data_IF_890555915803
#
_entry.id   IF_890555915803
#
_cell.length_a   1.000
_cell.length_b   1.000
_cell.length_c   1.000
_cell.angle_alpha   90.00
_cell.angle_beta   90.00
_cell.angle_gamma   90.00
#
_symmetry.space_group_name_H-M   'P 1'
#
loop_
_entity.id
_entity.type
_entity.pdbx_description
1 polymer ?
#
# COMPACT_ATOMS: atom_id res chain seq x y z
N UNK A 1 33.03 7.82 29.90
CA UNK A 1 31.98 8.79 29.68
C UNK A 1 30.88 8.08 28.76
N UNK A 2 29.45 7.69 28.81
CA UNK A 2 28.49 7.23 28.51
C UNK A 2 28.42 7.35 26.34
N UNK A 3 28.42 6.24 26.25
CA UNK A 3 27.22 5.97 25.10
C UNK A 3 26.78 6.12 25.11
N UNK A 4 26.06 6.97 24.84
CA UNK A 4 23.85 6.52 24.69
C UNK A 4 23.46 5.86 23.74
N UNK A 5 22.92 4.95 24.10
CA UNK A 5 21.87 3.99 23.20
C UNK A 5 20.93 4.83 22.84
N UNK A 6 21.46 5.94 22.01
CA UNK A 6 19.80 6.48 21.22
C UNK A 6 19.75 6.31 20.16
N UNK A 7 19.79 4.78 19.20
CA UNK A 7 18.90 4.21 17.86
C UNK A 7 18.60 3.21 17.96
N UNK A 8 18.05 2.50 19.03
CA UNK A 8 17.34 1.78 18.85
C UNK A 8 15.39 1.96 18.26
N UNK A 9 15.05 1.09 17.53
CA UNK A 9 13.39 1.31 17.25
C UNK A 9 12.82 2.95 17.30
N UNK A 10 12.25 3.59 15.99
CA UNK A 10 11.99 4.29 15.89
C UNK A 10 10.54 3.81 14.55
N UNK A 11 9.46 3.49 15.56
CA UNK A 11 8.64 3.15 14.73
C UNK A 11 8.05 3.58 13.71
N UNK A 12 8.27 3.09 12.39
CA UNK A 12 7.81 3.48 11.16
C UNK A 12 6.36 4.03 10.84
N UNK A 13 5.68 4.84 10.62
CA UNK A 13 4.57 5.74 10.49
C UNK A 13 3.66 4.37 9.73
N UNK A 14 3.00 3.70 9.36
CA UNK A 14 1.92 3.22 8.71
C UNK A 14 1.50 3.75 7.67
N UNK A 15 1.57 4.01 6.55
CA UNK A 15 0.79 4.07 5.62
C UNK A 15 0.27 3.07 4.49
N UNK A 16 -0.81 3.05 4.53
CA UNK A 16 -1.84 2.47 4.08
C UNK A 16 -2.32 3.18 2.41
N UNK A 17 -1.78 2.74 1.09
CA UNK A 17 -1.93 3.40 -0.44
C UNK A 17 -2.62 2.25 -1.36
N UNK A 18 -3.53 2.97 -1.75
CA UNK A 18 -4.10 1.96 -2.92
C UNK A 18 -3.55 2.30 -4.54
N UNK A 19 -3.58 1.76 -5.15
CA UNK A 19 -2.96 1.97 -6.33
C UNK A 19 -4.73 1.27 -7.37
N UNK A 20 -4.89 2.59 -8.00
CA UNK A 20 -6.38 1.75 -8.83
C UNK A 20 -5.94 2.94 -10.22
N UNK A 21 -7.09 2.60 -11.26
CA UNK A 21 -6.83 3.06 -12.56
C UNK A 21 -7.44 2.00 -13.91
N UNK A 22 -7.30 2.03 -15.09
CA UNK A 22 -8.13 1.40 -16.00
C UNK A 22 -6.98 0.22 -16.62
N UNK A 23 -7.00 -0.85 -17.49
CA UNK A 23 -6.73 -1.92 -17.80
C UNK A 23 -4.96 -1.09 -18.61
N UNK A 24 -3.77 -1.80 -18.49
CA UNK A 24 -2.88 -1.65 -18.89
C UNK A 24 -2.11 -0.01 -18.49
N UNK A 25 -2.87 0.80 -17.83
CA UNK A 25 -2.28 2.10 -17.28
C UNK A 25 -1.36 2.20 -16.45
N UNK A 26 -0.03 0.78 -16.41
CA UNK A 26 0.81 0.78 -15.20
C UNK A 26 1.02 0.67 -14.25
N UNK A 27 -0.23 0.37 -12.98
CA UNK A 27 -0.44 0.09 -11.71
C UNK A 27 0.58 -0.51 -11.51
N UNK A 28 0.93 -2.02 -11.37
CA UNK A 28 1.75 -3.02 -10.94
C UNK A 28 3.48 -2.05 -11.31
N UNK A 29 3.30 -1.80 -12.65
CA UNK A 29 4.53 -1.55 -13.05
C UNK A 29 4.91 -0.45 -11.80
N UNK A 30 4.07 0.84 -12.03
CA UNK A 30 4.47 1.80 -10.88
C UNK A 30 4.95 1.15 -9.57
N UNK A 31 4.04 0.60 -8.83
CA UNK A 31 4.56 -0.29 -7.82
C UNK A 31 5.70 -1.62 -7.71
N UNK A 32 6.44 -1.75 -8.70
CA UNK A 32 7.23 -2.85 -8.83
C UNK A 32 8.54 -1.94 -9.14
N UNK A 33 8.24 -0.43 -10.40
CA UNK A 33 9.28 0.61 -10.33
C UNK A 33 9.81 1.09 -8.64
N UNK A 34 8.57 1.33 -7.89
CA UNK A 34 9.02 1.97 -6.68
C UNK A 34 9.67 1.29 -5.78
N UNK A 35 9.23 -0.14 -5.58
CA UNK A 35 10.22 -1.07 -4.84
C UNK A 35 11.45 -1.68 -5.60
N UNK A 36 11.61 -1.34 -6.35
CA UNK A 36 13.37 -2.48 -7.14
C UNK A 36 13.28 -1.19 -7.85
N UNK A 37 13.16 -0.19 -7.69
CA UNK A 37 14.13 0.88 -8.85
C UNK A 37 14.64 0.45 -10.21
N UNK A 38 13.91 -0.66 -10.36
CA UNK A 38 14.09 -0.99 -12.26
C UNK A 38 13.05 -1.22 -12.78
N UNK A 39 12.84 -0.48 -13.80
CA UNK A 39 12.54 -1.02 -15.16
C UNK A 39 12.00 -2.51 -15.24
N UNK A 40 10.89 -3.08 -15.69
CA UNK A 40 10.65 -4.66 -15.65
C UNK A 40 10.35 -4.54 -16.95
N UNK A 41 10.90 -4.94 -18.10
CA UNK A 41 11.09 -5.23 -19.41
C UNK A 41 10.06 -5.96 -20.00
N UNK A 42 9.64 -6.96 -19.43
CA UNK A 42 8.90 -7.98 -19.56
C UNK A 42 7.45 -8.21 -18.28
N UNK A 43 6.84 -7.40 -19.36
CA UNK A 43 5.28 -7.45 -18.42
C UNK A 43 4.90 -8.48 -17.96
N UNK A 44 5.25 -10.01 -18.72
CA UNK A 44 4.83 -11.25 -18.66
C UNK A 44 5.73 -11.58 -17.49
N UNK A 45 6.58 -11.24 -16.53
CA UNK A 45 7.02 -11.49 -15.29
C UNK A 45 6.35 -10.80 -14.21
N UNK A 46 5.42 -9.87 -15.01
CA UNK A 46 4.75 -9.48 -13.51
C UNK A 46 3.46 -10.50 -13.38
N UNK A 47 3.61 -10.59 -12.13
CA UNK A 47 2.61 -11.19 -11.40
C UNK A 47 1.03 -10.81 -11.84
N UNK A 48 0.28 -11.93 -12.06
CA UNK A 48 -1.36 -11.51 -12.68
C UNK A 48 -1.91 -10.72 -11.49
N UNK A 49 -2.33 -9.78 -11.61
CA UNK A 49 -2.67 -9.40 -10.41
C UNK A 49 -4.52 -9.51 -10.24
N UNK A 50 -4.95 -10.78 -9.66
CA UNK A 50 -6.07 -11.46 -8.90
C UNK A 50 -6.40 -10.87 -7.79
N UNK A 51 -7.74 -9.62 -8.35
CA UNK A 51 -8.44 -9.03 -7.57
C UNK A 51 -7.33 -8.27 -7.07
N UNK A 52 -6.24 -8.17 -5.81
CA UNK A 52 -5.17 -7.05 -5.57
C UNK A 52 -4.41 -7.76 -4.99
N UNK A 53 -2.63 -7.71 -5.03
CA UNK A 53 -1.38 -7.53 -4.47
C UNK A 53 -1.22 -7.06 -3.41
N UNK A 54 -1.00 -7.63 -2.43
CA UNK A 54 -0.07 -6.44 -1.38
C UNK A 54 1.62 -6.48 -1.02
N UNK A 55 1.99 -5.36 -1.24
CA UNK A 55 3.21 -4.66 -0.81
C UNK A 55 3.38 -4.42 0.53
N UNK A 56 4.86 -3.82 0.63
CA UNK A 56 5.17 -3.63 1.65
C UNK A 56 6.38 -2.90 1.42
N UNK A 57 6.94 -1.56 1.80
CA UNK A 57 8.22 -1.02 2.09
C UNK A 57 8.33 -0.52 2.81
N UNK A 58 9.29 -0.17 3.39
CA UNK A 58 9.90 0.74 4.59
C UNK A 58 10.57 1.86 3.77
N UNK A 59 10.31 3.33 4.18
CA UNK A 59 11.58 4.45 3.46
C UNK A 59 11.16 5.54 4.39
N UNK A 60 12.57 5.73 4.28
CA UNK A 60 12.69 7.04 5.32
C UNK A 60 12.76 8.33 4.53
N UNK A 61 11.91 9.24 5.09
CA UNK A 61 11.72 10.58 4.30
C UNK A 61 11.41 11.37 4.95
N UNK A 62 12.99 12.64 4.83
CA UNK A 62 13.56 13.52 5.91
C UNK A 62 13.82 12.96 7.26
N UNK A 63 13.23 13.34 8.68
CA UNK A 63 13.72 12.34 9.83
C UNK A 63 12.39 11.42 10.18
N UNK A 64 11.53 11.05 9.02
CA UNK A 64 10.36 10.06 9.52
C UNK A 64 10.58 8.88 8.53
N UNK A 65 10.02 8.23 9.76
CA UNK A 65 10.17 6.55 9.03
C UNK A 65 8.63 5.86 8.31
N UNK A 66 8.43 5.83 7.21
CA UNK A 66 7.71 5.51 6.66
C UNK A 66 7.13 3.99 6.23
N UNK A 67 6.35 3.02 6.92
CA UNK A 67 6.24 2.12 6.45
C UNK A 67 4.75 1.71 5.10
N UNK A 68 5.23 1.85 3.64
CA UNK A 68 4.05 1.33 2.96
C UNK A 68 3.75 0.39 2.96
N UNK A 69 2.24 0.39 2.98
CA UNK A 69 1.79 -0.53 2.77
C UNK A 69 0.54 -0.46 1.45
N UNK A 70 1.15 -1.00 0.31
CA UNK A 70 0.37 -1.05 -1.08
C UNK A 70 -0.41 -2.14 -1.37
N UNK A 71 -1.85 -1.37 -1.70
CA UNK A 71 -2.42 -2.76 -2.45
C UNK A 71 -2.11 -2.42 -4.18
N UNK A 72 -1.74 -3.16 -4.69
CA UNK A 72 -1.95 -2.76 -6.42
C UNK A 72 -3.46 -3.61 -7.01
N UNK A 73 -4.24 -3.24 -7.15
CA UNK A 73 -5.68 -3.36 -7.77
C UNK A 73 -5.57 -4.47 -9.08
N UNK A 74 -6.50 -5.18 -9.25
CA UNK A 74 -6.51 -5.47 -10.73
C UNK A 74 -7.41 -4.58 -11.20
N UNK A 75 -6.93 -3.89 -12.69
CA UNK A 75 -8.29 -3.37 -13.47
C UNK A 75 -9.38 -4.12 -14.54
N UNK A 76 -9.69 -5.60 -14.07
CA UNK A 76 -10.49 -6.29 -14.28
C UNK A 76 -12.16 -5.66 -13.73
N UNK A 77 -12.94 -5.59 -14.36
CA UNK A 77 -13.87 -4.93 -14.25
C UNK A 77 -14.88 -6.20 -13.23
N UNK A 78 -14.42 -7.49 -13.35
CA UNK A 78 -15.32 -8.76 -12.55
C UNK A 78 -14.44 -8.18 -11.01
N UNK A 79 -13.57 -7.56 -10.45
CA UNK A 79 -13.25 -7.54 -9.37
C UNK A 79 -13.49 -6.22 -8.71
N UNK A 80 -14.25 -4.67 -9.21
CA UNK A 80 -14.78 -3.68 -9.07
C UNK A 80 -15.17 -3.74 -7.76
N UNK A 81 -16.07 -4.96 -7.61
CA UNK A 81 -17.31 -5.26 -6.60
C UNK A 81 -16.50 -4.83 -5.25
N UNK A 82 -14.70 -5.35 -5.42
CA UNK A 82 -13.83 -5.61 -4.17
C UNK A 82 -13.23 -4.21 -3.48
N UNK A 83 -12.83 -3.21 -4.58
CA UNK A 83 -12.38 -2.24 -4.76
C UNK A 83 -12.39 -1.17 -3.27
N UNK A 84 -13.86 -1.35 -2.98
CA UNK A 84 -14.30 -0.69 -1.58
C UNK A 84 -13.27 -1.55 -0.27
N UNK A 85 -13.24 -2.72 -0.12
CA UNK A 85 -12.31 -3.26 0.51
C UNK A 85 -10.70 -3.20 0.76
N UNK A 86 -10.17 -2.32 -0.31
CA UNK A 86 -9.13 -2.38 -0.19
C UNK A 86 -8.82 0.13 -0.14
N UNK A 87 -9.52 0.62 -0.86
CA UNK A 87 -9.48 1.95 -0.54
C UNK A 87 -10.06 2.57 1.01
N UNK A 88 -11.36 1.87 1.23
CA UNK A 88 -11.46 1.93 2.53
C UNK A 88 -10.74 2.38 3.97
N UNK A 89 -9.59 1.46 3.78
CA UNK A 89 -8.73 1.76 5.11
C UNK A 89 -7.26 1.79 4.63
N UNK A 90 -7.50 2.42 3.05
CA UNK A 90 -6.05 3.70 2.57
C UNK A 90 -6.11 4.82 3.32
N UNK A 91 -5.13 5.23 3.45
CA UNK A 91 -4.36 6.82 3.86
C UNK A 91 -4.33 7.66 2.36
N UNK A 92 -3.82 6.74 1.76
CA UNK A 92 -3.36 7.91 0.15
C UNK A 92 -4.22 7.28 -1.01
N UNK A 93 -4.73 7.38 -2.07
CA UNK A 93 -5.30 6.69 -3.22
C UNK A 93 -4.09 7.19 -4.53
N UNK A 94 -3.72 6.15 -5.29
CA UNK A 94 -2.76 6.87 -6.33
C UNK A 94 -3.91 6.31 -7.51
N UNK A 95 -4.82 7.20 -8.88
CA UNK A 95 -5.31 6.97 -9.53
C UNK A 95 -4.30 7.03 -10.89
N UNK A 96 -4.10 5.84 -11.45
CA UNK A 96 -3.45 5.94 -13.30
C UNK A 96 -4.25 5.83 -14.19
N UNK A 97 -3.61 6.69 -15.21
CA UNK A 97 -4.23 7.04 -16.71
C UNK A 97 -2.97 6.99 -17.36
N UNK A 98 -2.83 6.60 -18.63
CA UNK A 98 -2.22 6.39 -19.55
C UNK A 98 -2.20 6.58 -21.38
N UNK A 99 -1.24 7.55 -21.87
CA UNK A 99 -1.86 8.00 -23.09
C UNK A 99 -1.90 6.85 -24.10
N UNK A 100 -1.44 5.97 -24.14
CA UNK A 100 -1.39 5.10 -25.03
C UNK A 100 -2.40 4.33 -25.16
N UNK A 101 -3.31 4.06 -23.55
CA UNK A 101 -4.67 3.96 -23.58
C UNK A 101 -5.79 5.07 -23.99
N UNK A 102 -5.40 6.05 -24.54
CA UNK A 102 -6.40 7.32 -24.85
C UNK A 102 -6.98 7.70 -23.80
N UNK A 103 -8.29 8.58 -24.68
CA UNK A 103 -8.90 9.65 -23.48
C UNK A 103 -9.88 9.05 -22.59
N UNK A 104 -10.06 7.29 -22.97
CA UNK A 104 -10.94 6.70 -22.57
C UNK A 104 -10.36 6.06 -20.86
N UNK A 105 -9.01 5.93 -20.77
CA UNK A 105 -8.24 6.19 -19.78
C UNK A 105 -8.53 7.03 -18.71
N UNK A 106 -8.24 8.05 -19.12
CA UNK A 106 -8.49 9.80 -18.50
C UNK A 106 -9.96 9.31 -17.57
N UNK A 107 -10.69 9.34 -18.44
CA UNK A 107 -12.58 9.36 -18.23
C UNK A 107 -12.00 8.77 -17.28
N UNK A 108 -11.88 6.84 -17.22
CA UNK A 108 -12.29 6.10 -16.26
C UNK A 108 -11.73 6.39 -14.65
N UNK A 109 -10.09 7.12 -15.14
CA UNK A 109 -9.70 7.63 -13.53
C UNK A 109 -10.54 9.00 -12.94
N UNK A 110 -11.03 9.66 -13.81
CA UNK A 110 -11.81 10.51 -13.27
C UNK A 110 -13.16 10.02 -12.82
N UNK A 111 -13.74 8.67 -13.04
CA UNK A 111 -14.74 8.90 -12.22
C UNK A 111 -14.69 7.63 -11.44
N UNK A 112 -13.48 6.98 -10.93
CA UNK A 112 -12.66 5.99 -9.35
C UNK A 112 -12.75 7.09 -9.03
N UNK A 113 -12.01 8.64 -9.01
CA UNK A 113 -11.48 9.98 -8.29
C UNK A 113 -12.75 10.18 -7.49
N UNK A 114 -14.32 10.46 -8.38
CA UNK A 114 -15.25 11.01 -8.31
C UNK A 114 -16.00 10.17 -6.99
N UNK A 115 -15.50 8.79 -7.41
CA UNK A 115 -16.18 7.77 -6.30
C UNK A 115 -15.39 7.39 -5.25
N UNK A 116 -14.06 7.66 -5.38
CA UNK A 116 -13.03 7.39 -4.16
C UNK A 116 -13.05 8.57 -2.72
N UNK A 117 -13.34 9.75 -3.62
CA UNK A 117 -13.24 11.37 -3.01
C UNK A 117 -14.52 11.24 -1.37
N UNK A 118 -15.52 10.11 -1.82
CA UNK A 118 -16.45 10.32 -0.84
C UNK A 118 -15.89 10.09 0.30
N UNK A 119 -14.98 9.42 0.29
CA UNK A 119 -14.42 8.63 0.89
C UNK A 119 -13.18 9.29 2.77
N UNK A 120 -14.09 9.46 3.57
CA UNK A 120 -13.39 10.02 4.88
C UNK A 120 -11.73 9.89 5.18
N UNK A 121 -11.63 8.48 4.82
CA UNK A 121 -10.48 7.83 5.67
C UNK A 121 -9.17 8.40 4.32
N UNK A 122 -8.88 9.06 3.54
CA UNK A 122 -8.17 8.96 2.25
C UNK A 122 -8.43 11.05 2.76
N UNK A 123 -6.77 10.95 3.05
CA UNK A 123 -6.28 11.90 3.11
C UNK A 123 -5.80 13.16 1.73
N UNK A 124 -4.88 11.79 0.70
CA UNK A 124 -4.58 12.35 -0.49
C UNK A 124 -5.14 11.41 -1.61
N UNK A 125 -5.25 11.86 -2.96
CA UNK A 125 -5.28 11.12 -3.99
C UNK A 125 -4.80 11.68 -4.73
N UNK A 126 -3.85 10.87 -5.47
CA UNK A 126 -3.21 11.44 -6.57
C UNK A 126 -3.13 11.01 -8.17
N UNK A 127 -3.44 11.56 -9.26
CA UNK A 127 -3.81 11.72 -10.70
C UNK A 127 -2.53 11.51 -11.48
N UNK A 128 -2.31 10.28 -11.50
CA UNK A 128 -0.38 9.79 -12.39
C UNK A 128 -0.65 9.79 -13.83
N UNK A 129 -0.44 10.53 -14.55
CA UNK A 129 0.09 10.38 -16.19
C UNK A 129 1.32 9.04 -16.03
N UNK A 130 0.96 8.16 -15.85
CA UNK A 130 1.58 6.81 -16.17
C UNK A 130 2.13 7.04 -18.07
N UNK A 131 3.83 6.79 -17.75
CA UNK A 131 3.91 6.48 -19.84
C UNK A 131 4.36 7.97 -20.39
N UNK A 132 4.85 8.86 -19.24
CA UNK A 132 4.77 10.62 -19.91
C UNK A 132 5.94 10.65 -20.82
N UNK A 133 6.86 9.36 -20.64
CA UNK A 133 7.60 9.58 -22.00
C UNK A 133 6.91 9.38 -23.46
N UNK A 134 5.80 8.78 -23.24
CA UNK A 134 5.26 8.74 -24.86
C UNK A 134 4.68 10.08 -25.09
N UNK A 135 4.95 11.29 -24.04
CA UNK A 135 4.10 12.42 -24.73
C UNK A 135 2.40 12.19 -24.02
N UNK A 136 2.05 13.24 -23.55
CA UNK A 136 0.50 13.37 -23.35
C UNK A 136 -0.06 13.48 -24.17
N UNK A 137 -1.36 12.65 -23.89
CA UNK A 137 -2.59 12.66 -25.42
C UNK A 137 -3.84 13.90 -24.72
N UNK A 138 -3.54 14.35 -23.56
CA UNK A 138 -4.64 15.15 -23.00
C UNK A 138 -4.05 16.63 -22.30
N UNK A 139 -4.50 17.56 -22.71
CA UNK A 139 -4.37 18.60 -22.61
C UNK A 139 -4.24 19.26 -21.48
N UNK A 140 -2.79 19.55 -21.05
CA UNK A 140 -2.49 19.89 -19.45
C UNK A 140 -3.46 21.10 -18.59
N UNK A 141 -3.96 22.12 -19.13
CA UNK A 141 -5.31 22.68 -18.34
C UNK A 141 -6.20 21.91 -18.00
N UNK A 142 -6.61 20.77 -18.98
CA UNK A 142 -7.78 20.09 -18.44
C UNK A 142 -7.43 18.87 -17.08
N UNK A 143 -6.38 18.74 -17.28
CA UNK A 143 -5.57 17.97 -16.02
C UNK A 143 -5.67 18.39 -14.70
N UNK A 144 -5.23 19.60 -14.77
CA UNK A 144 -5.14 21.18 -14.03
C UNK A 144 -6.30 21.25 -12.74
N UNK A 145 -7.30 21.31 -14.44
CA UNK A 145 -8.10 21.80 -13.56
C UNK A 145 -9.41 21.33 -12.93
N UNK A 146 -9.20 19.76 -13.25
CA UNK A 146 -9.72 18.32 -12.47
C UNK A 146 -8.81 18.18 -11.51
N UNK A 147 -7.87 18.37 -11.77
CA UNK A 147 -7.09 18.00 -10.24
C UNK A 147 -7.01 19.56 -8.67
N UNK A 148 -7.73 20.79 -9.32
CA UNK A 148 -7.94 21.80 -8.48
C UNK A 148 -9.53 20.92 -7.79
N UNK A 149 -10.46 20.70 -8.72
CA UNK A 149 -11.69 20.51 -8.62
C UNK A 149 -12.00 19.87 -7.55
N UNK A 150 -10.85 18.52 -7.59
CA UNK A 150 -11.12 17.41 -6.55
C UNK A 150 -10.29 17.64 -5.58
N UNK A 151 -9.47 18.68 -5.76
CA UNK A 151 -8.25 18.85 -4.58
C UNK A 151 -7.18 17.07 -4.53
N UNK A 152 -6.44 17.12 -5.83
CA UNK A 152 -5.45 16.37 -6.09
C UNK A 152 -4.15 16.72 -6.31
N UNK A 153 -3.06 15.49 -5.99
CA UNK A 153 -2.03 15.51 -6.19
C UNK A 153 -1.77 14.87 -8.02
N UNK A 154 -1.52 15.91 -9.01
CA UNK A 154 -1.28 15.44 -10.32
C UNK A 154 0.05 16.20 -10.90
N UNK A 155 0.47 14.57 -11.49
CA UNK A 155 1.80 14.01 -12.15
C UNK A 155 2.46 13.18 -12.86
N UNK A 156 2.94 13.62 -14.16
CA UNK A 156 3.42 12.60 -15.09
C UNK A 156 4.72 11.71 -14.77
N UNK A 157 4.32 10.63 -14.63
CA UNK A 157 5.33 9.37 -14.50
C UNK A 157 5.71 8.44 -15.42
N UNK A 158 7.41 8.19 -15.38
CA UNK A 158 7.44 7.06 -16.53
C UNK A 158 8.18 5.99 -15.60
N UNK A 159 7.75 5.11 -15.55
CA UNK A 159 8.71 3.75 -15.07
C UNK A 159 10.06 3.46 -16.33
N UNK A 160 10.16 3.70 -17.43
CA UNK A 160 11.19 3.54 -18.10
C UNK A 160 11.93 4.35 -18.29
N UNK A 161 11.41 5.77 -17.55
CA UNK A 161 12.50 6.85 -17.92
C UNK A 161 12.85 6.95 -16.10
N UNK A 162 12.32 6.28 -15.12
CA UNK A 162 12.39 6.44 -13.68
C UNK A 162 12.22 7.66 -13.27
N UNK A 163 10.82 8.25 -13.86
CA UNK A 163 11.01 9.95 -13.73
C UNK A 163 9.32 9.87 -12.60
N UNK A 164 9.75 10.71 -11.89
CA UNK A 164 8.78 11.43 -10.56
C UNK A 164 8.03 10.18 -10.12
N UNK A 165 8.50 8.48 -9.90
CA UNK A 165 7.79 7.30 -9.13
C UNK A 165 8.22 7.36 -7.65
N UNK A 166 9.73 8.06 -7.18
CA UNK A 166 9.65 8.07 -6.29
C UNK A 166 9.07 9.25 -5.79
N UNK A 167 9.40 10.60 -6.30
CA UNK A 167 8.94 11.65 -5.93
C UNK A 167 7.57 11.91 -5.71
N UNK A 168 6.76 10.83 -6.18
CA UNK A 168 5.17 10.53 -6.04
C UNK A 168 4.94 9.92 -4.42
N UNK A 169 5.64 9.18 -4.45
CA UNK A 169 5.36 8.28 -3.04
C UNK A 169 6.14 9.09 -1.72
N UNK A 170 6.92 9.75 -1.96
CA UNK A 170 7.56 10.88 -1.68
C UNK A 170 6.35 11.56 -0.80
N UNK A 171 5.69 12.91 -1.99
CA UNK A 171 4.64 13.67 -1.47
C UNK A 171 3.58 13.25 -1.41
N UNK A 172 3.27 11.75 -1.40
CA UNK A 172 1.85 10.87 -0.04
C UNK A 172 2.54 11.23 1.13
N UNK A 173 3.91 10.59 1.14
CA UNK A 173 3.61 10.34 2.52
C UNK A 173 3.44 12.04 3.25
N UNK A 174 4.22 12.68 2.71
CA UNK A 174 4.61 14.19 3.17
C UNK A 174 3.02 14.48 3.88
N UNK A 175 1.99 14.85 2.53
CA UNK A 175 1.04 14.96 2.62
C UNK A 175 -0.01 14.66 3.65
N UNK A 176 0.07 12.63 3.76
CA UNK A 176 -0.37 12.47 4.80
C UNK A 176 -0.02 12.93 6.39
N UNK A 177 1.31 13.40 6.22
CA UNK A 177 1.97 13.30 7.76
C UNK A 177 1.30 14.74 8.00
N UNK A 178 1.58 15.84 7.29
CA UNK A 178 0.91 16.95 7.61
C UNK A 178 -0.24 17.41 7.97
N UNK A 179 -1.58 15.88 7.47
CA UNK A 179 -2.41 16.34 8.71
C UNK A 179 -2.88 15.48 9.33
N UNK A 180 -1.46 15.08 9.96
CA UNK A 180 -1.62 14.15 11.27
C UNK A 180 -1.36 14.92 12.31
N UNK A 181 -0.98 16.30 12.35
CA UNK A 181 -0.56 17.37 13.42
C UNK A 181 -1.69 18.28 13.84
N UNK A 182 -2.57 18.65 12.70
CA UNK A 182 -3.97 19.57 12.97
C UNK A 182 -4.82 18.42 13.84
N UNK A 183 -5.68 19.21 14.95
CA UNK A 183 -6.28 18.90 15.84
C UNK A 183 -7.58 19.44 15.35
N UNK A 184 -8.77 18.76 15.66
CA UNK A 184 -10.24 18.48 14.82
C UNK A 184 -10.94 20.30 15.33
N UNK A 185 -10.31 21.08 14.16
CA UNK A 185 -11.41 22.56 14.74
C UNK A 185 -10.54 23.52 13.60
N UNK A 186 -9.14 23.54 12.56
CA UNK A 186 -9.00 24.25 11.38
C UNK A 186 -9.52 23.65 10.45
N UNK A 187 -10.33 24.07 9.80
CA UNK A 187 -10.42 24.22 8.78
C UNK A 187 -9.51 23.86 7.55
N UNK A 188 -8.82 22.95 7.48
CA UNK A 188 -7.37 22.51 6.39
C UNK A 188 -8.08 22.86 4.99
N UNK A 189 -7.55 24.33 4.26
CA UNK A 189 -7.40 24.62 2.57
C UNK A 189 -6.71 23.39 2.86
N UNK A 190 -6.88 22.27 2.26
CA UNK A 190 -5.85 21.53 1.12
C UNK A 190 -4.70 22.77 0.43
N UNK A 191 -3.32 21.50 1.36
CA UNK A 191 -1.95 22.77 0.39
C UNK A 191 -2.13 22.22 -0.81
N UNK A 192 -3.05 22.88 -1.53
CA UNK A 192 -2.46 22.60 -3.28
C UNK A 192 -1.30 22.83 -3.54
N UNK A 193 -0.22 21.78 -4.01
CA UNK A 193 0.96 22.33 -4.07
C UNK A 193 1.27 22.86 -5.49
N UNK A 194 1.90 24.17 -5.30
CA UNK A 194 1.59 24.61 -7.08
C UNK A 194 2.74 24.05 -7.88
N UNK A 195 2.30 22.91 -8.84
CA UNK A 195 3.09 22.58 -9.82
C UNK A 195 3.22 23.66 -10.69
N UNK A 196 4.72 24.11 -10.03
CA UNK A 196 5.88 24.88 -10.10
C UNK A 196 6.52 24.53 -10.34
N UNK A 197 7.51 24.96 -11.75
CA UNK A 197 8.31 24.26 -12.44
C UNK A 197 9.90 25.13 -12.01
N UNK A 198 11.39 25.14 -11.89
CA UNK A 198 12.53 25.31 -11.92
C UNK A 198 13.23 24.99 -12.65
N UNK A 199 13.28 26.02 -13.80
CA UNK A 199 14.19 26.38 -14.62
C UNK A 199 15.25 26.47 -13.89
N UNK A 200 16.40 25.97 -15.06
CA UNK A 200 17.96 26.15 -15.26
C UNK A 200 19.02 26.18 -13.79
N UNK A 201 19.71 25.68 -13.81
CA UNK A 201 21.04 26.24 -12.98
C UNK A 201 22.01 25.93 -14.34
N UNK A 202 22.41 26.64 -15.21
CA UNK A 202 23.02 27.35 -15.71
C UNK A 202 24.00 28.91 -16.06
N UNK A 203 24.51 29.17 -15.07
CA UNK A 203 25.07 30.38 -14.95
C UNK A 203 25.42 31.28 -15.81
N UNK A 204 25.06 32.91 -15.56
CA UNK A 204 25.24 34.09 -16.58
C UNK A 204 24.60 34.53 -17.83
N UNK A 205 23.64 35.64 -16.62
CA UNK A 205 23.46 36.92 -17.27
C UNK A 205 21.56 37.28 -17.57
N UNK A 206 21.97 38.45 -16.96
CA UNK A 206 21.09 39.49 -16.95
C UNK A 206 20.08 40.42 -18.14
N UNK A 207 18.85 39.90 -18.33
CA UNK A 207 18.34 40.21 -19.82
C UNK A 207 16.69 40.75 -19.08
N UNK A 208 16.04 42.00 -19.58
CA UNK A 208 14.93 42.49 -18.91
C UNK A 208 13.46 42.13 -19.72
N UNK A 209 12.78 41.74 -19.00
CA UNK A 209 11.20 41.30 -19.38
C UNK A 209 10.41 42.27 -20.46
N UNK A 210 10.32 41.75 -21.54
CA UNK A 210 9.07 41.90 -22.04
C UNK A 210 8.77 40.90 -22.80
N UNK A 211 7.10 40.60 -22.53
CA UNK A 211 6.31 39.89 -24.27
C UNK A 211 6.22 38.00 -24.27
N UNK A 212 5.44 37.37 -23.95
CA UNK A 212 5.15 36.31 -24.00
C UNK A 212 5.99 35.65 -25.06
N UNK A 213 6.12 33.90 -24.16
CA UNK A 213 5.64 32.92 -25.07
C UNK A 213 5.82 31.74 -23.94
N UNK A 214 4.78 31.81 -23.85
CA UNK A 214 4.73 30.61 -22.94
C UNK A 214 4.55 29.26 -23.02
N UNK A 215 5.65 28.62 -23.04
CA UNK A 215 6.00 27.30 -24.06
C UNK A 215 5.17 26.25 -22.99
N UNK A 216 4.27 25.47 -23.11
CA UNK A 216 3.32 24.74 -21.87
C UNK A 216 4.33 23.85 -22.03
N UNK A 217 4.63 23.29 -20.98
CA UNK A 217 4.78 21.98 -20.28
C UNK A 217 5.26 22.07 -18.54
N UNK A 218 4.37 21.83 -17.95
CA UNK A 218 4.60 21.62 -16.85
C UNK A 218 4.87 20.15 -16.15
N UNK A 219 6.04 20.08 -16.32
CA UNK A 219 7.06 18.99 -16.02
C UNK A 219 7.02 19.27 -14.62
N UNK A 220 6.39 18.38 -13.33
CA UNK A 220 6.98 18.72 -12.02
C UNK A 220 8.26 18.24 -12.42
N UNK A 221 9.52 18.44 -11.73
CA UNK A 221 10.55 18.33 -11.42
C UNK A 221 10.71 18.37 -10.06
N UNK A 222 10.35 17.18 -9.51
CA UNK A 222 10.60 16.48 -7.76
C UNK A 222 11.77 17.36 -7.54
N UNK A 223 11.80 17.72 -6.68
CA UNK A 223 12.85 17.77 -5.71
C UNK A 223 12.87 16.22 -5.02
N UNK A 224 13.81 15.57 -5.41
CA UNK A 224 13.67 14.12 -4.75
C UNK A 224 14.10 14.49 -3.75
N UNK A 225 13.38 14.05 -2.19
CA UNK A 225 14.22 14.44 -1.15
C UNK A 225 14.60 13.40 -0.77
N UNK A 226 15.77 13.17 -0.13
CA UNK A 226 16.65 11.87 0.07
C UNK A 226 15.86 11.35 0.91
N UNK A 227 15.37 10.71 -0.05
CA UNK A 227 14.83 8.74 0.87
C UNK A 227 15.88 7.71 0.78
N UNK A 228 15.49 6.64 1.71
CA UNK A 228 16.26 5.45 2.14
C UNK A 228 15.52 4.93 2.03
N UNK A 229 15.70 3.85 1.42
CA UNK A 229 14.88 2.79 1.45
C UNK A 229 15.47 1.37 2.39
N UNK A 230 14.29 0.82 3.11
CA UNK A 230 15.48 0.01 4.17
C UNK A 230 14.39 -1.33 3.61
N UNK A 231 15.72 -2.47 3.11
CA UNK A 231 15.51 -4.08 2.89
C UNK A 231 14.69 -4.43 3.89
N UNK A 232 13.10 -4.44 3.42
CA UNK A 232 12.19 -5.03 4.54
C UNK A 232 12.30 -6.72 4.30
N UNK A 233 13.36 -7.59 5.46
CA UNK A 233 13.13 -8.41 5.48
C UNK A 233 11.91 -9.89 5.13
N UNK A 234 10.87 -8.86 5.23
CA UNK A 234 9.91 -10.03 5.14
C UNK A 234 8.98 -10.10 4.05
N UNK A 235 9.50 -10.25 3.23
CA UNK A 235 8.59 -11.18 2.08
C UNK A 235 7.91 -12.54 1.59
N UNK A 236 6.54 -12.73 2.18
CA UNK A 236 6.08 -13.62 1.22
C UNK A 236 4.82 -14.44 0.85
N UNK A 237 4.54 -13.57 -0.53
CA UNK A 237 3.31 -13.33 -1.50
C UNK A 237 2.60 -14.63 -0.80
N UNK A 238 1.27 -13.95 -0.55
CA UNK A 238 0.49 -15.33 -0.67
C UNK A 238 0.28 -15.93 -1.96
N UNK A 239 0.05 -17.66 -1.91
CA UNK A 239 -0.16 -18.16 -3.07
C UNK A 239 -1.86 -17.89 -3.49
N UNK A 240 -1.30 -17.61 -4.91
CA UNK A 240 -2.91 -18.03 -5.55
C UNK A 240 -3.46 -19.20 -5.49
N UNK A 241 -4.67 -18.75 -5.00
CA UNK A 241 -5.85 -20.48 -5.20
C UNK A 241 -5.68 -20.80 -6.78
N UNK A 242 -4.80 -22.20 -6.70
CA UNK A 242 -5.11 -23.17 -7.74
C UNK A 242 -5.86 -24.01 -7.00
N UNK A 243 -6.65 -24.41 -7.83
CA UNK A 243 -7.89 -25.81 -7.57
C UNK A 243 -6.55 -27.07 -7.19
N UNK A 244 -6.77 -27.86 -6.47
CA UNK A 244 -6.70 -29.11 -5.80
C UNK A 244 -7.03 -29.52 -7.46
N UNK A 245 -6.08 -30.63 -7.79
CA UNK A 245 -6.25 -32.58 -7.97
C UNK A 245 -4.72 -33.31 -8.10
N UNK A 246 -4.57 -33.55 -7.02
CA UNK A 246 -4.50 -35.23 -6.93
C UNK A 246 -2.65 -35.51 -7.13
N UNK A 247 -2.30 -36.28 -5.91
CA UNK A 247 -1.58 -37.69 -6.21
C UNK A 247 -0.02 -37.75 -5.48
N UNK A 248 0.01 -38.05 -4.76
CA UNK A 248 1.18 -38.91 -4.74
C UNK A 248 2.34 -38.91 -4.61
N UNK A 249 3.29 -38.94 -3.27
CA UNK A 249 4.83 -39.68 -3.67
C UNK A 249 5.60 -39.72 -2.27
N UNK A 250 5.99 -40.69 -1.21
CA UNK A 250 6.84 -40.40 -0.19
C UNK A 250 8.16 -40.43 -0.97
N UNK A 251 9.33 -40.16 -0.19
CA UNK A 251 10.31 -40.99 0.59
C UNK A 251 11.45 -40.17 1.05
N UNK A 252 12.09 -40.59 2.56
CA UNK A 252 13.09 -41.11 3.13
C UNK A 252 14.44 -39.66 3.58
N UNK A 253 14.50 -39.73 4.96
CA UNK A 253 15.52 -39.70 5.60
C UNK A 253 17.07 -38.86 5.25
N UNK A 254 17.28 -37.64 5.69
CA UNK A 254 18.45 -37.53 6.68
C UNK A 254 18.61 -36.64 7.78
N UNK A 255 18.87 -37.33 8.62
CA UNK A 255 18.56 -36.66 9.91
C UNK A 255 19.87 -35.84 10.53
N UNK A 256 19.25 -34.19 10.73
CA UNK A 256 20.50 -33.38 11.68
C UNK A 256 19.28 -32.90 11.92
N UNK A 257 19.49 -32.90 13.48
CA UNK A 257 18.47 -32.96 14.43
C UNK A 257 19.42 -31.50 15.34
N UNK A 258 19.12 -30.14 15.09
CA UNK A 258 19.04 -28.96 15.64
C UNK A 258 18.66 -27.37 15.12
N UNK A 259 18.10 -27.28 14.38
CA UNK A 259 18.09 -26.12 13.95
C UNK A 259 17.24 -25.40 12.96
N UNK A 260 15.98 -26.98 12.29
CA UNK A 260 14.98 -26.49 12.19
C UNK A 260 13.75 -26.52 13.62
N UNK A 261 13.73 -25.26 13.67
CA UNK A 261 12.09 -25.36 14.85
C UNK A 261 11.79 -24.67 13.40
N UNK A 262 10.50 -25.77 13.53
CA UNK A 262 9.37 -26.09 12.79
C UNK A 262 9.02 -24.59 12.03
N UNK A 263 8.89 -23.56 11.22
CA UNK A 263 8.25 -22.38 10.58
C UNK A 263 7.04 -22.84 10.89
N UNK A 264 6.35 -22.61 12.16
CA UNK A 264 5.25 -23.32 12.12
C UNK A 264 4.08 -22.18 11.91
N UNK A 265 3.37 -23.20 10.75
CA UNK A 265 2.56 -22.37 10.14
C UNK A 265 1.30 -21.71 10.98
N UNK A 266 0.82 -20.37 10.57
CA UNK A 266 -0.20 -19.58 11.33
C UNK A 266 -1.12 -20.42 11.03
N UNK A 267 -1.83 -20.53 11.80
CA UNK A 267 -3.22 -21.57 11.70
C UNK A 267 -4.30 -20.83 10.62
N UNK A 268 -5.30 -21.50 9.79
CA UNK A 268 -5.89 -20.68 8.97
C UNK A 268 -7.11 -20.38 10.08
N UNK A 269 -7.12 -18.78 9.66
CA UNK A 269 -8.55 -17.90 10.73
C UNK A 269 -9.68 -18.06 10.13
N UNK A 270 -10.46 -18.41 10.98
CA UNK A 270 -12.24 -18.60 11.04
C UNK A 270 -12.58 -17.41 10.89
N UNK A 271 -13.38 -16.94 9.43
CA UNK A 271 -14.28 -15.88 9.34
C UNK A 271 -15.43 -16.08 10.39
N UNK A 272 -15.27 -14.44 10.82
CA UNK A 272 -16.61 -14.83 11.95
C UNK A 272 -17.98 -14.98 11.14
N UNK A 273 -18.45 -14.80 10.34
CA UNK A 273 -19.68 -14.97 9.41
C UNK A 273 -20.02 -16.46 9.52
N UNK A 274 -18.63 -17.31 9.53
CA UNK A 274 -19.07 -18.80 9.79
C UNK A 274 -19.64 -19.35 10.56
N UNK A 275 -19.49 -18.99 11.89
CA UNK A 275 -19.28 -19.51 12.93
C UNK A 275 -20.09 -19.19 13.69
N UNK A 276 -21.59 -19.75 14.11
CA UNK A 276 -22.57 -19.15 15.00
C UNK A 276 -22.75 -19.40 16.55
N UNK A 277 -21.46 -20.68 16.68
CA UNK A 277 -21.61 -21.24 17.87
C UNK A 277 -19.83 -21.00 18.07
N UNK A 278 -19.98 -21.22 19.71
CA UNK A 278 -18.50 -21.67 20.46
C UNK A 278 -17.81 -22.58 19.39
N UNK A 279 -16.76 -22.92 19.14
CA UNK A 279 -15.77 -24.11 18.98
C UNK A 279 -15.97 -25.11 19.94
N UNK A 280 -15.41 -25.10 21.24
CA UNK A 280 -15.32 -25.86 22.16
C UNK A 280 -17.05 -26.01 23.33
N UNK A 281 -17.61 -25.11 23.49
CA UNK A 281 -18.65 -25.14 24.16
C UNK A 281 -20.26 -25.37 23.77
N UNK A 282 -19.95 -25.19 22.20
CA UNK A 282 -21.42 -24.78 21.77
C UNK A 282 -22.01 -23.89 22.03
N UNK A 283 -21.60 -22.95 23.09
CA UNK A 283 -22.57 -21.39 23.17
C UNK A 283 -23.12 -20.90 21.65
N UNK A 284 -24.00 -20.26 21.64
CA UNK A 284 -24.64 -19.75 20.78
C UNK A 284 -24.07 -18.56 20.59
N UNK A 285 -23.54 -17.38 19.75
CA UNK A 285 -22.44 -16.33 20.00
C UNK A 285 -23.92 -15.50 19.07
N UNK A 286 -24.33 -14.32 20.12
CA UNK A 286 -25.00 -12.97 20.23
C UNK A 286 -24.62 -11.72 20.54
N UNK A 287 -25.21 -10.62 20.78
CA UNK A 287 -24.68 -9.29 20.84
C UNK A 287 -24.04 -9.68 22.57
N UNK A 288 -24.69 -10.49 23.73
CA UNK A 288 -24.50 -10.27 25.06
C UNK A 288 -23.10 -11.71 24.83
N UNK A 289 -22.74 -12.31 24.06
CA UNK A 289 -21.96 -13.75 24.17
C UNK A 289 -20.94 -13.36 22.45
N UNK A 290 -19.93 -12.71 23.23
CA UNK A 290 -18.92 -12.21 22.12
C UNK A 290 -17.70 -13.46 21.54
N UNK A 291 -17.79 -13.15 19.90
CA UNK A 291 -16.94 -14.02 19.61
C UNK A 291 -15.39 -13.47 19.62
N UNK A 292 -14.12 -14.49 19.71
CA UNK A 292 -12.94 -14.66 20.19
C UNK A 292 -11.82 -15.23 19.86
N UNK A 293 -10.90 -14.91 18.81
CA UNK A 293 -10.26 -16.04 17.68
C UNK A 293 -9.08 -16.41 18.72
N UNK A 294 -8.89 -17.48 18.73
CA UNK A 294 -7.31 -18.47 19.07
C UNK A 294 -6.38 -17.93 18.49
N UNK A 295 -5.66 -17.35 18.52
CA UNK A 295 -4.14 -17.01 17.73
C UNK A 295 -2.84 -18.16 17.24
N UNK A 296 -3.49 -19.17 17.96
CA UNK A 296 -2.86 -20.60 18.19
C UNK A 296 -3.35 -21.60 16.87
N UNK A 297 -4.56 -21.48 17.25
CA UNK A 297 -5.23 -22.59 16.46
C UNK A 297 -6.37 -21.88 15.36
N UNK A 298 -6.84 -20.09 15.74
CA UNK A 298 -7.24 -20.30 14.35
C UNK A 298 -8.98 -20.11 14.75
N UNK A 299 -9.45 -20.73 15.32
CA UNK A 299 -11.03 -21.41 16.03
C UNK A 299 -11.44 -20.26 16.65
N UNK A 300 -13.01 -20.15 16.65
CA UNK A 300 -13.43 -19.00 17.53
C UNK A 300 -14.00 -19.48 18.06
N UNK A 301 -13.80 -19.01 19.84
CA UNK A 301 -14.53 -19.12 21.12
C UNK A 301 -14.96 -18.32 22.07
N UNK A 302 -15.90 -18.34 22.76
CA UNK A 302 -16.05 -17.53 23.71
C UNK A 302 -15.39 -17.16 25.17
N UNK A 303 -15.50 -15.96 25.32
CA UNK A 303 -14.52 -15.80 26.84
C UNK A 303 -14.19 -16.49 27.54
N UNK A 304 -15.13 -17.73 28.05
CA UNK A 304 -14.78 -18.62 29.23
C UNK A 304 -13.80 -19.15 28.60
N UNK A 305 -14.27 -19.96 27.29
CA UNK A 305 -13.33 -20.66 26.51
C UNK A 305 -12.10 -20.13 26.28
N UNK A 306 -11.29 -18.65 25.92
CA UNK A 306 -10.42 -18.08 25.39
C UNK A 306 -10.03 -17.51 26.01
N UNK A 307 -9.76 -17.86 27.65
CA UNK A 307 -9.45 -16.59 28.99
C UNK A 307 -8.02 -16.24 28.56
N UNK A 308 -7.24 -16.25 28.33
CA UNK A 308 -5.99 -16.68 28.65
C UNK A 308 -4.90 -16.29 27.26
N UNK A 309 -3.89 -15.41 27.55
CA UNK A 309 -2.88 -14.99 27.00
C UNK A 309 -1.73 -15.12 27.22
N UNK A 310 -0.99 -15.96 26.04
CA UNK A 310 0.31 -16.17 25.42
C UNK A 310 1.35 -15.80 24.69
N UNK A 311 2.32 -15.70 25.04
CA UNK A 311 3.22 -15.39 23.95
C UNK A 311 3.25 -16.52 22.81
N UNK A 312 3.62 -16.45 21.73
CA UNK A 312 3.32 -17.73 20.34
C UNK A 312 5.07 -17.37 19.68
N UNK A 313 6.01 -17.89 20.54
CA UNK A 313 7.28 -17.25 19.08
C UNK A 313 7.52 -17.70 18.27
N UNK A 314 6.90 -19.13 18.10
CA UNK A 314 7.40 -19.83 17.00
C UNK A 314 6.55 -19.72 15.68
N UNK A 315 5.40 -19.12 15.99
CA UNK A 315 4.65 -18.12 14.48
C UNK A 315 4.90 -16.57 14.95
N UNK A 316 5.41 -15.84 15.17
CA UNK A 316 5.83 -14.54 15.37
C UNK A 316 5.16 -13.96 16.27
N UNK A 317 4.39 -14.16 17.35
CA UNK A 317 3.38 -13.61 17.99
C UNK A 317 4.14 -13.28 19.54
N UNK A 318 5.41 -12.26 19.36
CA UNK A 318 6.01 -11.94 20.42
C UNK A 318 5.81 -10.88 21.71
N UNK A 319 4.35 -10.97 21.55
CA UNK A 319 3.25 -10.10 22.70
C UNK A 319 2.33 -11.19 22.98
N UNK A 320 1.69 -11.23 24.52
CA UNK A 320 0.96 -11.99 25.00
C UNK A 320 -0.21 -11.95 23.62
N UNK A 321 -0.83 -13.19 23.29
CA UNK A 321 -2.09 -13.07 22.40
C UNK A 321 -3.29 -14.17 22.84
N UNK A 322 -4.87 -13.85 22.66
CA UNK A 322 -5.41 -14.42 22.95
C UNK A 322 -5.70 -16.06 22.85
N UNK A 323 -5.56 -16.80 23.44
CA UNK A 323 -5.84 -18.47 23.38
C UNK A 323 -6.83 -19.49 23.54
N UNK A 324 -7.13 -20.18 23.02
CA UNK A 324 -7.97 -20.75 23.50
C UNK A 324 -7.68 -21.73 24.63
N UNK A 325 -8.18 -22.54 25.86
CA UNK A 325 -7.96 -22.94 27.01
C UNK A 325 -7.20 -23.97 26.74
N UNK A 326 -7.21 -24.93 25.53
CA UNK A 326 -6.77 -26.14 24.66
C UNK A 326 -5.18 -26.25 24.58
N UNK A 327 -5.06 -24.59 23.90
CA UNK A 327 -4.01 -24.43 22.64
C UNK A 327 -2.69 -23.71 24.05
N UNK A 328 -3.61 -22.50 25.07
CA UNK A 328 -2.62 -22.64 26.30
C UNK A 328 -1.99 -23.75 27.16
N UNK A 329 -2.89 -24.64 27.33
CA UNK A 329 -2.18 -25.73 27.77
C UNK A 329 -1.26 -26.65 27.03
N UNK A 330 -1.38 -26.46 25.78
CA UNK A 330 0.03 -26.87 24.87
C UNK A 330 1.03 -26.40 24.61
N UNK A 331 0.99 -25.03 25.02
CA UNK A 331 1.91 -24.03 24.84
C UNK A 331 2.52 -24.03 26.05
N UNK A 332 1.91 -23.97 27.25
CA UNK A 332 2.82 -24.14 28.58
C UNK A 332 3.16 -25.26 29.32
N UNK A 333 3.26 -26.73 28.38
CA UNK A 333 3.99 -27.61 28.46
C UNK A 333 4.65 -28.15 27.39
#
# INVERSE_FOLDING_TARGET
>A
VAQTDMGKDMPALPLPVVILGGSATGKSTLVQYFLHRKFIESPELLPSTNGATYYSQTVSIGTDLFKFKIWDTSSDDKHKFLLPIYYRPAKAAVVTYSPDQGRESFTEAQQIIKQIRREDTLKVIALVDMKGDLGSTIPNNEVNEFAKEYDLLALQASAVQGTNIIALFEQLALACSQTLEHEPGEELRATIFPVTGINSLCPQQSVPVHSVELANCNVFTGQEVNSIFIEDKEFRPEPNLKNTNDDDDEDSDSQDNTREALKAKRPEWIRDESVKVCYKCGSNFNVFVRKHHCRACGNIFCSDCSSHFTTIPHIAYNKPVRVCNDCHKRLMH
#
